data_IF_112132975852
#
_entry.id   IF_112132975852
#
_cell.length_a   1.000
_cell.length_b   1.000
_cell.length_c   1.000
_cell.angle_alpha   90.00
_cell.angle_beta   90.00
_cell.angle_gamma   90.00
#
_symmetry.space_group_name_H-M   'P 1'
#
loop_
_entity.id
_entity.type
_entity.pdbx_description
1 polymer ?
#
# COMPACT_ATOMS: atom_id res chain seq x y z
N UNK A 1 22.91 27.31 -21.07
CA UNK A 1 22.83 27.00 -22.38
C UNK A 1 22.88 25.58 -22.96
N UNK A 2 21.36 25.43 -24.21
CA UNK A 2 21.48 24.10 -24.70
C UNK A 2 19.91 23.87 -24.21
N UNK A 3 19.00 23.89 -25.13
CA UNK A 3 17.46 24.12 -24.92
C UNK A 3 17.13 22.46 -25.49
N UNK A 4 17.77 21.25 -25.73
CA UNK A 4 17.30 20.19 -26.41
C UNK A 4 18.23 19.43 -26.59
N UNK A 5 18.52 18.06 -26.13
CA UNK A 5 19.42 17.28 -26.76
C UNK A 5 18.77 16.05 -27.41
N UNK A 6 19.12 15.23 -28.63
CA UNK A 6 17.84 13.83 -29.08
C UNK A 6 19.15 13.18 -29.26
N UNK A 7 19.25 11.84 -29.06
CA UNK A 7 19.90 10.69 -29.86
C UNK A 7 18.95 9.53 -30.77
N UNK A 8 19.17 9.06 -31.90
CA UNK A 8 18.31 8.70 -32.53
C UNK A 8 19.14 7.52 -33.18
N UNK A 9 18.47 6.32 -33.67
CA UNK A 9 19.29 5.39 -34.12
C UNK A 9 18.37 4.72 -35.27
N UNK A 10 18.89 5.24 -36.69
CA UNK A 10 17.56 4.56 -37.74
C UNK A 10 17.64 3.00 -37.91
N UNK A 11 19.03 2.42 -37.56
CA UNK A 11 19.20 1.21 -37.95
C UNK A 11 20.42 0.33 -36.94
N UNK A 12 20.54 -0.76 -36.56
CA UNK A 12 21.32 -1.57 -35.54
C UNK A 12 20.39 -0.82 -34.07
N UNK A 13 21.20 -0.99 -33.00
CA UNK A 13 21.41 -0.73 -31.14
C UNK A 13 21.50 0.61 -30.99
N UNK A 14 20.56 1.43 -30.43
CA UNK A 14 21.19 1.96 -29.21
C UNK A 14 21.48 1.73 -28.07
N UNK A 15 22.65 1.90 -27.30
CA UNK A 15 23.33 1.56 -26.32
C UNK A 15 23.70 2.06 -25.21
N UNK A 16 23.54 2.30 -24.16
CA UNK A 16 23.81 3.52 -22.97
C UNK A 16 24.24 2.43 -21.79
N UNK A 17 25.59 2.36 -21.56
CA UNK A 17 26.51 1.24 -20.70
C UNK A 17 27.56 2.09 -19.83
N UNK A 18 27.57 2.06 -18.83
CA UNK A 18 28.80 2.24 -17.77
C UNK A 18 29.31 1.03 -17.03
N UNK A 19 31.04 1.32 -17.20
CA UNK A 19 31.22 0.06 -16.62
C UNK A 19 31.51 0.31 -15.19
N UNK A 20 31.57 1.07 -14.35
CA UNK A 20 31.56 2.03 -13.27
C UNK A 20 30.98 3.10 -12.69
N UNK A 21 30.63 3.02 -11.68
CA UNK A 21 29.87 4.24 -11.26
C UNK A 21 28.35 4.24 -11.65
N UNK A 22 27.38 5.05 -10.91
CA UNK A 22 26.08 5.11 -11.60
C UNK A 22 25.63 5.51 -12.30
N UNK A 23 24.40 4.94 -13.27
CA UNK A 23 23.58 5.99 -13.68
C UNK A 23 22.49 6.61 -13.39
N UNK A 24 22.39 7.82 -13.41
CA UNK A 24 20.95 8.86 -13.39
C UNK A 24 20.62 8.97 -14.19
N UNK A 25 19.30 8.95 -14.93
CA UNK A 25 18.28 9.40 -15.72
C UNK A 25 17.12 10.46 -15.36
N UNK A 26 17.05 11.58 -14.65
CA UNK A 26 15.69 12.55 -14.31
C UNK A 26 14.95 13.11 -15.06
N UNK A 27 14.07 13.99 -14.82
CA UNK A 27 13.15 14.82 -15.30
C UNK A 27 13.11 15.96 -14.44
N UNK A 28 13.39 16.68 -13.90
CA UNK A 28 13.46 17.47 -12.79
C UNK A 28 11.91 18.62 -13.02
N UNK A 29 11.75 19.17 -13.94
CA UNK A 29 10.59 19.82 -13.86
C UNK A 29 9.42 19.21 -15.28
N UNK A 30 10.13 17.69 -15.75
CA UNK A 30 9.18 17.47 -17.27
C UNK A 30 8.67 15.88 -16.55
N UNK A 31 8.15 15.06 -18.17
CA UNK A 31 8.06 13.55 -17.77
C UNK A 31 8.86 12.99 -18.39
N UNK A 32 9.06 11.91 -17.57
CA UNK A 32 10.04 11.10 -18.37
C UNK A 32 8.71 9.75 -18.42
N UNK A 33 9.39 9.25 -19.98
CA UNK A 33 7.96 8.37 -20.60
C UNK A 33 9.31 7.01 -21.28
N UNK A 34 9.17 6.01 -21.10
CA UNK A 34 9.84 5.00 -21.34
C UNK A 34 8.72 4.09 -22.29
N UNK A 35 8.85 3.87 -23.61
CA UNK A 35 8.17 2.75 -24.21
C UNK A 35 8.80 2.19 -25.07
N UNK A 36 8.06 0.90 -25.47
CA UNK A 36 9.00 -0.12 -26.43
C UNK A 36 7.65 -0.70 -27.27
N UNK A 37 8.06 -0.91 -28.62
CA UNK A 37 6.84 -1.47 -29.17
C UNK A 37 6.43 -3.34 -29.03
N UNK A 38 7.72 -3.50 -28.80
CA UNK A 38 7.90 -5.46 -28.35
C UNK A 38 8.15 -5.49 -26.88
N UNK A 39 9.22 -5.83 -26.16
CA UNK A 39 9.49 -5.87 -24.54
C UNK A 39 10.18 -4.82 -23.71
N UNK A 40 9.83 -4.23 -23.13
CA UNK A 40 10.63 -3.57 -21.76
C UNK A 40 10.88 -4.52 -20.67
N UNK A 41 12.01 -4.57 -20.36
CA UNK A 41 12.54 -5.14 -19.07
C UNK A 41 13.69 -4.35 -18.58
N UNK A 42 12.85 -4.31 -16.88
CA UNK A 42 13.91 -3.53 -16.03
C UNK A 42 14.32 -4.65 -14.79
N UNK A 43 15.90 -4.73 -14.62
CA UNK A 43 16.08 -5.92 -14.01
C UNK A 43 17.51 -5.34 -13.22
N UNK A 44 17.47 -5.97 -11.84
CA UNK A 44 18.57 -5.71 -11.20
C UNK A 44 18.99 -6.93 -10.33
N UNK A 45 20.33 -6.94 -10.03
CA UNK A 45 21.11 -7.97 -9.52
C UNK A 45 20.86 -8.15 -8.00
N UNK A 46 20.13 -6.84 -7.26
CA UNK A 46 19.52 -7.07 -6.19
C UNK A 46 17.75 -6.04 -6.04
N UNK A 47 18.18 -4.70 -5.38
CA UNK A 47 16.39 -4.34 -5.35
C UNK A 47 16.13 -3.30 -6.40
N UNK A 48 14.64 -3.33 -6.57
CA UNK A 48 14.54 -2.20 -7.72
C UNK A 48 13.27 -2.03 -7.01
N UNK A 49 13.27 -0.71 -6.79
CA UNK A 49 12.34 0.84 -6.08
C UNK A 49 11.62 1.06 -7.21
N UNK A 50 9.97 1.42 -6.75
CA UNK A 50 9.17 2.21 -7.57
C UNK A 50 8.64 3.02 -6.78
N UNK A 51 8.92 4.32 -6.93
CA UNK A 51 8.31 5.29 -5.57
C UNK A 51 7.40 7.03 -6.50
N UNK A 52 6.13 6.83 -6.09
CA UNK A 52 5.27 7.70 -6.33
C UNK A 52 4.93 8.64 -5.29
N UNK A 53 4.63 9.58 -5.16
CA UNK A 53 4.25 10.41 -4.19
C UNK A 53 2.75 10.44 -4.16
N UNK A 54 2.26 10.55 -5.11
CA UNK A 54 0.55 10.44 -5.58
C UNK A 54 0.29 9.32 -5.85
N UNK A 55 0.85 8.41 -6.48
CA UNK A 55 0.22 6.81 -7.15
C UNK A 55 1.63 6.30 -8.10
N UNK A 56 1.50 4.92 -7.51
CA UNK A 56 2.01 3.79 -8.44
C UNK A 56 0.65 2.78 -9.23
N UNK A 57 1.11 2.71 -10.23
CA UNK A 57 -0.13 1.85 -11.41
C UNK A 57 0.27 0.90 -12.23
N UNK A 58 0.12 -0.28 -12.13
CA UNK A 58 1.08 -1.57 -13.03
C UNK A 58 -0.42 -1.67 -13.54
N UNK A 59 -0.32 -2.22 -14.97
CA UNK A 59 -1.73 -2.26 -15.76
C UNK A 59 -1.30 -3.60 -17.14
N UNK A 60 -1.71 -4.37 -17.13
CA UNK A 60 -1.46 -5.35 -18.34
C UNK A 60 -2.62 -6.54 -18.09
N UNK A 61 -2.92 -6.65 -19.81
CA UNK A 61 -4.11 -7.68 -20.27
C UNK A 61 -5.60 -7.31 -19.24
N UNK A 62 -5.69 -6.20 -18.67
CA UNK A 62 -7.32 -5.90 -18.06
C UNK A 62 -7.12 -5.65 -16.87
N UNK A 63 -6.27 -6.03 -15.95
CA UNK A 63 -5.96 -6.66 -14.77
C UNK A 63 -5.00 -5.34 -14.46
N UNK A 64 -4.73 -4.73 -12.81
CA UNK A 64 -4.44 -4.00 -12.78
C UNK A 64 -3.85 -3.78 -10.97
N UNK A 65 -2.72 -3.17 -10.70
CA UNK A 65 -2.35 -3.03 -9.33
C UNK A 65 -1.93 -1.28 -8.86
N UNK A 66 -2.61 -0.96 -8.37
CA UNK A 66 -2.62 0.47 -7.81
C UNK A 66 -2.63 0.42 -6.47
N UNK A 67 -1.31 1.57 -6.09
CA UNK A 67 -0.82 1.92 -4.66
C UNK A 67 -1.01 3.52 -4.80
N UNK A 68 -2.26 3.64 -3.76
CA UNK A 68 -2.68 5.18 -3.45
C UNK A 68 -2.89 5.39 -1.95
N UNK A 69 -2.58 7.06 -1.41
CA UNK A 69 -3.22 6.98 -0.42
C UNK A 69 -3.30 6.10 0.71
N UNK A 70 -2.19 5.20 1.23
CA UNK A 70 -2.61 3.99 2.19
C UNK A 70 -3.17 3.17 1.57
N UNK A 71 -3.87 2.63 0.44
CA UNK A 71 -4.79 1.88 -0.23
C UNK A 71 -3.72 1.17 -1.43
N UNK A 72 -3.79 -0.64 -0.97
CA UNK A 72 -3.48 -1.36 -2.40
C UNK A 72 -4.45 -1.65 -2.94
N UNK A 73 -4.75 -1.30 -4.08
CA UNK A 73 -5.54 -2.04 -4.41
C UNK A 73 -5.82 -2.91 -5.91
N UNK A 74 -5.72 -3.80 -6.13
CA UNK A 74 -5.41 -4.86 -7.22
C UNK A 74 -7.06 -5.32 -7.79
N UNK A 75 -6.70 -5.10 -9.24
CA UNK A 75 -8.04 -5.60 -9.68
C UNK A 75 -8.05 -6.48 -10.79
N UNK A 76 -8.79 -7.49 -11.19
CA UNK A 76 -8.87 -8.48 -12.48
C UNK A 76 -10.49 -8.97 -12.77
N UNK A 77 -10.40 -8.99 -14.27
CA UNK A 77 -12.24 -9.30 -14.67
C UNK A 77 -12.02 -10.76 -15.35
N UNK A 78 -11.02 -11.75 -14.94
CA UNK A 78 -11.02 -12.93 -14.89
C UNK A 78 -10.46 -13.56 -13.62
N UNK A 79 -9.69 -14.21 -13.73
CA UNK A 79 -9.18 -15.14 -12.70
C UNK A 79 -8.07 -14.85 -11.58
N UNK A 80 -8.32 -14.27 -10.33
CA UNK A 80 -7.17 -13.90 -9.55
C UNK A 80 -6.89 -15.36 -8.50
N UNK A 81 -5.36 -15.82 -9.14
CA UNK A 81 -4.85 -16.78 -8.59
C UNK A 81 -3.68 -16.59 -7.79
N UNK A 82 -3.67 -17.35 -5.99
CA UNK A 82 -2.83 -17.19 -5.32
C UNK A 82 -2.48 -18.29 -4.83
N UNK A 83 -0.67 -18.27 -5.25
CA UNK A 83 -0.64 -19.60 -4.72
C UNK A 83 0.45 -19.13 -3.39
N UNK A 84 0.58 -19.89 -1.98
CA UNK A 84 1.43 -19.54 -1.34
C UNK A 84 1.24 -20.70 0.07
N UNK A 85 2.21 -20.96 0.62
CA UNK A 85 2.18 -21.92 1.90
C UNK A 85 1.42 -21.45 3.16
N UNK A 86 1.36 -19.63 3.14
CA UNK A 86 0.88 -19.50 4.55
C UNK A 86 0.51 -17.83 3.55
N UNK A 87 -0.80 -17.91 4.70
CA UNK A 87 -1.46 -16.12 4.83
C UNK A 87 -1.43 -15.86 5.88
N UNK A 88 -0.78 -14.35 6.66
CA UNK A 88 -0.96 -14.43 7.43
C UNK A 88 -1.71 -12.39 7.56
N UNK A 89 -2.93 -12.48 8.07
CA UNK A 89 -3.63 -11.01 8.34
C UNK A 89 -3.41 -10.45 9.35
N UNK A 90 -2.32 -9.44 9.73
CA UNK A 90 -2.02 -9.11 10.72
C UNK A 90 -3.43 -8.47 11.49
N UNK A 91 -3.97 -8.32 12.40
CA UNK A 91 -5.20 -7.14 13.53
C UNK A 91 -4.35 -6.22 12.84
N UNK A 92 -5.34 -5.21 12.63
CA UNK A 92 -5.36 -3.37 13.28
C UNK A 92 -4.56 -3.31 14.00
N UNK A 93 -3.48 -2.01 13.64
CA UNK A 93 -2.70 -1.44 14.38
C UNK A 93 -3.45 -1.01 15.56
N UNK A 94 -3.40 -1.49 16.69
CA UNK A 94 -4.17 -0.54 17.92
C UNK A 94 -3.17 0.29 18.54
N UNK A 95 -3.20 1.55 18.04
CA UNK A 95 -2.77 2.67 19.21
C UNK A 95 -3.26 2.19 20.24
N UNK A 96 -3.33 2.16 22.00
CA UNK A 96 -4.19 2.38 22.90
C UNK A 96 -4.41 3.71 22.77
N UNK A 97 -5.23 4.06 23.05
CA UNK A 97 -6.03 5.61 23.26
C UNK A 97 -5.54 5.87 24.66
N UNK A 98 -4.83 6.94 24.80
CA UNK A 98 -4.85 6.99 26.14
C UNK A 98 -5.99 7.50 26.67
N UNK A 99 -6.71 7.16 27.25
CA UNK A 99 -8.36 7.50 27.89
C UNK A 99 -7.65 8.22 29.07
N UNK A 100 -7.97 9.35 29.65
CA UNK A 100 -7.46 9.96 30.62
C UNK A 100 -8.44 9.39 31.85
N UNK A 101 -8.14 8.90 32.39
CA UNK A 101 -8.64 8.11 33.69
C UNK A 101 -9.77 9.31 34.40
N UNK A 102 -10.26 9.65 34.23
CA UNK A 102 -11.22 11.22 35.53
C UNK A 102 -11.70 10.08 36.58
N UNK A 103 -10.93 10.31 37.81
CA UNK A 103 -11.38 9.76 39.29
C UNK A 103 -12.86 10.07 39.28
N UNK A 104 -13.68 8.67 39.49
CA UNK A 104 -14.93 8.70 39.95
C UNK A 104 -15.81 8.26 39.09
N UNK A 105 -16.15 7.74 37.75
CA UNK A 105 -16.64 7.65 37.27
C UNK A 105 -16.91 6.38 36.67
N UNK A 106 -16.45 5.13 37.20
CA UNK A 106 -16.55 3.61 37.24
C UNK A 106 -16.96 2.83 38.46
N UNK A 107 -17.77 2.60 39.16
CA UNK A 107 -17.88 1.48 40.02
C UNK A 107 -16.76 0.39 39.71
N UNK A 108 -16.25 -0.03 41.18
CA UNK A 108 -15.22 -1.13 41.24
C UNK A 108 -15.56 -2.24 40.38
N UNK A 109 -15.40 -3.15 39.49
CA UNK A 109 -15.73 -4.22 38.84
C UNK A 109 -15.75 -5.51 39.72
N UNK A 110 -16.01 -5.06 41.05
CA UNK A 110 -15.97 -6.75 41.76
C UNK A 110 -17.28 -7.07 41.81
N UNK A 111 -17.51 -8.18 41.11
CA UNK A 111 -18.00 -9.39 41.23
C UNK A 111 -18.77 -9.61 40.12
N UNK A 112 -18.15 -10.72 39.54
CA UNK A 112 -19.32 -11.41 38.00
C UNK A 112 -20.14 -10.66 37.29
N UNK A 113 -19.80 -10.42 35.82
CA UNK A 113 -20.29 -9.66 34.89
C UNK A 113 -21.25 -10.94 34.77
N UNK A 114 -22.80 -10.20 34.83
CA UNK A 114 -23.52 -11.36 34.08
C UNK A 114 -23.63 -11.29 32.78
N UNK A 115 -23.77 -12.79 32.26
CA UNK A 115 -23.83 -12.58 30.91
C UNK A 115 -24.88 -12.30 30.07
N UNK A 116 -25.81 -12.60 31.01
CA UNK A 116 -27.29 -11.61 30.44
C UNK A 116 -27.16 -10.40 30.16
N UNK A 117 -26.91 -9.77 31.27
CA UNK A 117 -27.06 -8.23 30.94
C UNK A 117 -25.99 -7.80 29.52
N UNK A 118 -24.90 -8.27 29.75
CA UNK A 118 -24.11 -7.87 28.75
C UNK A 118 -24.62 -8.23 27.62
N UNK A 119 -25.48 -9.29 27.06
CA UNK A 119 -26.09 -10.05 25.87
C UNK A 119 -27.17 -8.91 25.43
N UNK A 120 -27.88 -8.67 26.95
CA UNK A 120 -28.78 -7.54 26.73
C UNK A 120 -28.66 -6.11 26.63
N UNK A 121 -27.64 -5.68 27.05
CA UNK A 121 -26.73 -4.37 26.98
C UNK A 121 -26.55 -4.36 25.31
N UNK A 122 -25.81 -5.25 24.52
CA UNK A 122 -25.19 -5.63 23.42
C UNK A 122 -26.63 -5.25 22.23
N UNK A 123 -27.36 -5.74 22.34
CA UNK A 123 -28.81 -6.12 22.04
C UNK A 123 -29.87 -4.56 21.73
N UNK A 124 -29.87 -3.50 23.25
CA UNK A 124 -30.22 -2.40 23.57
C UNK A 124 -29.31 -1.21 23.00
N UNK A 125 -27.79 -1.57 22.46
CA UNK A 125 -27.58 -0.35 21.81
C UNK A 125 -26.88 0.22 23.63
N UNK A 126 -27.16 0.09 24.31
CA UNK A 126 -26.86 0.86 25.45
C UNK A 126 -25.72 0.02 26.62
N UNK A 127 -25.03 1.46 27.55
CA UNK A 127 -23.67 1.31 27.77
C UNK A 127 -24.21 0.42 29.63
N UNK A 128 -23.39 -0.36 30.20
CA UNK A 128 -23.98 -1.47 31.11
C UNK A 128 -24.17 -0.56 32.44
N UNK A 129 -25.68 -0.24 32.51
CA UNK A 129 -26.09 0.69 34.23
C UNK A 129 -26.35 -0.58 34.76
N UNK A 130 -25.49 -0.75 35.82
CA UNK A 130 -25.99 -1.59 37.35
C UNK A 130 -27.15 -0.66 37.90
N UNK A 131 -28.41 -1.44 37.55
CA UNK A 131 -29.69 -1.24 38.33
C UNK A 131 -29.64 -1.85 39.82
N UNK A 132 -30.67 -1.22 40.76
CA UNK A 132 -30.56 -1.03 41.86
C UNK A 132 -30.44 -2.10 42.83
#
# INVERSE_FOLDING_TARGET
AGEKLGLFARTGQLSLKASEGPVEVQAQNGNMRLFAEKKLTISSASDISFAGKKRITLIGGGSYLRLEAGKVEYGTTATYMRRTKRTMKAGPATMPLNIPLLPGQYPPLNSTICIECLLNAIKANGAMVQGA
#
